data_IF_127678398686
#
_entry.id   IF_127678398686
#
_cell.length_a   1.000
_cell.length_b   1.000
_cell.length_c   1.000
_cell.angle_alpha   90.00
_cell.angle_beta   90.00
_cell.angle_gamma   90.00
#
_symmetry.space_group_name_H-M   'P 1'
#
loop_
_entity.id
_entity.type
_entity.pdbx_description
1 polymer ?
#
# COMPACT_ATOMS: atom_id res chain seq x y z
N UNK A 1 40.57 4.23 -9.62
CA UNK A 1 39.75 4.61 -8.19
C UNK A 1 39.05 5.36 -9.25
N UNK A 2 36.99 4.97 -9.07
CA UNK A 2 36.07 5.55 -9.92
C UNK A 2 35.95 7.05 -9.31
N UNK A 3 35.68 7.83 -9.86
CA UNK A 3 34.94 8.96 -9.82
C UNK A 3 33.68 9.01 -9.67
N UNK A 4 32.43 8.80 -8.64
CA UNK A 4 31.16 8.49 -8.61
C UNK A 4 31.01 10.53 -8.57
N UNK A 5 29.45 10.40 -8.81
CA UNK A 5 28.93 11.65 -8.55
C UNK A 5 29.23 12.85 -7.46
N UNK A 6 28.78 11.68 -6.70
CA UNK A 6 29.03 12.00 -4.87
C UNK A 6 30.54 12.20 -4.34
N UNK A 7 31.57 12.01 -5.15
CA UNK A 7 32.69 12.19 -4.98
C UNK A 7 32.86 13.38 -6.02
N UNK A 8 32.53 13.88 -6.85
CA UNK A 8 32.48 15.05 -7.39
C UNK A 8 31.57 16.60 -6.52
N UNK A 9 30.47 16.18 -6.08
CA UNK A 9 29.66 16.63 -5.20
C UNK A 9 30.34 17.26 -4.28
N UNK A 10 31.25 15.94 -3.42
CA UNK A 10 31.65 16.57 -1.95
C UNK A 10 32.76 17.44 -2.58
N UNK A 11 33.72 16.98 -3.39
CA UNK A 11 34.59 18.14 -4.20
C UNK A 11 34.23 19.81 -4.37
N UNK A 12 33.17 19.82 -4.98
CA UNK A 12 32.52 20.90 -4.98
C UNK A 12 31.96 21.54 -4.19
N UNK A 13 31.52 21.19 -2.77
CA UNK A 13 30.71 21.33 -2.05
C UNK A 13 32.11 22.24 -1.35
N UNK A 14 33.54 21.51 -0.55
CA UNK A 14 34.58 21.49 -0.40
C UNK A 14 35.04 23.11 -0.99
N UNK A 15 35.24 22.93 -2.03
CA UNK A 15 35.65 24.34 -2.84
C UNK A 15 34.84 25.65 -2.77
N UNK A 16 33.62 25.06 -2.79
CA UNK A 16 32.45 26.52 -2.66
C UNK A 16 32.77 27.42 -1.43
N UNK A 17 33.19 26.10 -0.30
CA UNK A 17 32.72 26.60 0.82
C UNK A 17 34.56 27.28 1.12
N UNK A 18 35.15 27.59 0.50
CA UNK A 18 36.87 28.54 0.30
C UNK A 18 36.38 29.00 -0.78
N UNK A 19 35.23 29.98 -1.17
CA UNK A 19 35.02 30.90 -2.21
C UNK A 19 35.56 30.78 -3.38
N UNK A 20 35.74 29.72 -3.87
CA UNK A 20 36.44 29.51 -5.59
C UNK A 20 34.57 29.91 -6.26
N UNK A 21 34.60 30.08 -7.48
CA UNK A 21 34.18 29.91 -8.75
C UNK A 21 34.09 28.67 -9.14
N UNK A 22 32.78 28.74 -9.72
CA UNK A 22 32.13 27.44 -10.13
C UNK A 22 33.01 27.24 -11.15
N UNK A 23 33.61 27.77 -11.92
CA UNK A 23 34.28 27.96 -13.39
C UNK A 23 35.96 27.00 -12.66
N UNK A 24 36.27 27.59 -11.79
CA UNK A 24 37.65 27.23 -11.33
C UNK A 24 37.38 25.49 -11.09
N UNK A 25 36.40 25.32 -10.29
CA UNK A 25 35.64 23.76 -9.86
C UNK A 25 35.76 23.03 -10.96
N UNK A 26 34.96 23.32 -11.84
CA UNK A 26 34.69 22.98 -13.31
C UNK A 26 36.22 22.08 -13.73
N UNK A 27 37.17 23.28 -14.29
CA UNK A 27 37.83 22.91 -14.80
C UNK A 27 39.11 21.81 -14.17
N UNK A 28 38.92 22.09 -12.53
CA UNK A 28 40.10 21.47 -11.89
C UNK A 28 39.82 20.11 -12.12
N UNK A 29 37.62 19.79 -11.96
CA UNK A 29 37.10 18.53 -12.02
C UNK A 29 37.55 17.76 -13.65
N UNK A 30 37.37 18.75 -14.28
CA UNK A 30 38.00 18.33 -15.99
C UNK A 30 39.33 17.72 -16.08
N UNK A 31 40.23 18.47 -15.12
CA UNK A 31 41.41 18.20 -15.33
C UNK A 31 42.04 16.94 -14.93
N UNK A 32 41.05 16.53 -13.46
CA UNK A 32 41.40 15.35 -12.90
C UNK A 32 40.44 14.27 -13.48
N UNK A 33 39.24 14.35 -13.98
CA UNK A 33 38.45 13.21 -14.36
C UNK A 33 38.11 13.23 -15.83
N UNK A 34 38.98 14.29 -16.25
CA UNK A 34 38.68 13.74 -17.50
C UNK A 34 37.39 13.80 -18.41
N UNK A 35 37.07 13.07 -18.94
CA UNK A 35 35.51 12.41 -19.83
C UNK A 35 34.16 11.54 -18.51
N UNK A 36 35.00 11.60 -17.63
CA UNK A 36 34.29 11.11 -15.92
C UNK A 36 33.86 12.42 -15.55
N UNK A 37 34.16 13.65 -15.84
CA UNK A 37 33.53 14.90 -15.09
C UNK A 37 32.42 15.40 -14.89
N UNK A 38 31.39 16.17 -13.60
CA UNK A 38 30.29 16.22 -14.53
C UNK A 38 30.29 17.21 -15.33
N UNK A 39 29.04 17.92 -15.71
CA UNK A 39 28.96 19.14 -16.70
C UNK A 39 29.15 20.33 -15.86
N UNK A 40 30.10 21.40 -16.58
CA UNK A 40 29.40 22.64 -15.33
C UNK A 40 28.20 23.27 -15.64
N UNK A 41 26.94 22.55 -16.07
CA UNK A 41 25.59 23.12 -15.54
C UNK A 41 25.55 22.30 -14.15
N UNK A 42 25.97 21.09 -13.74
CA UNK A 42 25.98 20.17 -12.66
C UNK A 42 26.36 21.16 -11.63
N UNK A 43 28.02 21.81 -11.87
CA UNK A 43 28.77 22.53 -10.78
C UNK A 43 27.71 23.73 -10.20
N UNK A 44 27.62 24.36 -11.55
CA UNK A 44 27.14 25.34 -11.51
C UNK A 44 25.57 25.19 -10.38
N UNK A 45 24.68 24.19 -10.63
CA UNK A 45 23.61 24.00 -9.73
C UNK A 45 23.88 23.29 -8.50
N UNK A 46 25.41 22.67 -7.94
CA UNK A 46 25.62 22.63 -6.92
C UNK A 46 26.18 23.67 -6.31
N UNK A 47 26.67 24.63 -6.79
CA UNK A 47 27.16 26.03 -5.89
C UNK A 47 26.21 27.12 -5.80
N UNK A 48 24.95 26.93 -6.42
CA UNK A 48 23.44 27.30 -6.14
C UNK A 48 23.45 26.63 -4.94
N UNK A 49 23.17 25.44 -5.16
CA UNK A 49 22.33 24.93 -3.78
C UNK A 49 23.20 25.34 -2.48
N UNK A 50 23.97 25.02 -2.30
CA UNK A 50 25.60 24.86 -1.69
C UNK A 50 25.16 26.70 -0.63
N UNK A 51 25.54 27.84 -1.41
CA UNK A 51 24.81 29.08 -1.42
C UNK A 51 23.75 29.06 -0.71
N UNK A 52 22.68 28.51 -1.04
CA UNK A 52 21.38 28.39 -1.22
C UNK A 52 21.15 27.87 0.93
N UNK A 53 22.60 26.91 1.24
CA UNK A 53 22.52 26.42 2.70
C UNK A 53 22.06 24.67 2.66
N UNK A 54 21.65 24.21 1.41
CA UNK A 54 21.46 22.77 1.42
C UNK A 54 22.64 22.12 1.40
N UNK A 55 23.29 21.70 2.60
CA UNK A 55 24.33 21.43 2.66
C UNK A 55 24.42 19.43 2.54
N UNK A 56 23.32 18.84 2.02
CA UNK A 56 22.83 17.76 1.69
C UNK A 56 23.91 17.10 0.51
N UNK A 57 25.02 16.75 0.36
CA UNK A 57 25.46 15.98 -0.45
C UNK A 57 24.51 14.73 -1.47
N UNK A 58 23.64 13.94 -0.56
CA UNK A 58 23.13 12.94 -1.46
C UNK A 58 21.48 13.55 -1.80
N UNK A 59 21.10 13.14 -3.35
CA UNK A 59 19.69 13.36 -3.18
C UNK A 59 18.69 13.03 -2.73
N UNK A 60 17.90 13.93 -2.22
CA UNK A 60 16.79 14.73 -1.58
C UNK A 60 15.87 12.99 -1.64
N UNK A 61 15.18 12.43 -0.88
CA UNK A 61 14.55 11.45 -1.27
C UNK A 61 13.33 12.15 -2.62
N UNK A 62 13.16 11.34 -3.76
CA UNK A 62 12.70 11.94 -4.99
C UNK A 62 11.12 11.48 -4.38
N UNK A 63 10.29 12.70 -4.46
CA UNK A 63 8.57 12.92 -3.84
C UNK A 63 8.35 11.87 -4.92
N UNK A 64 7.50 10.76 -3.99
CA UNK A 64 7.23 9.24 -5.25
C UNK A 64 5.94 9.88 -5.73
N UNK A 65 5.03 9.44 -6.37
CA UNK A 65 4.03 9.49 -7.01
C UNK A 65 2.66 10.03 -5.66
N UNK A 66 1.81 10.91 -5.59
CA UNK A 66 1.23 11.11 -4.47
C UNK A 66 0.29 10.16 -4.05
N UNK A 67 0.55 9.53 -2.86
CA UNK A 67 -0.06 8.21 -2.46
C UNK A 67 -1.88 8.70 -2.22
N UNK A 68 -2.66 8.91 -3.57
CA UNK A 68 -3.99 8.76 -3.71
C UNK A 68 -4.80 9.99 -2.67
N UNK A 69 -5.75 10.31 -3.33
CA UNK A 69 -6.77 11.42 -3.25
C UNK A 69 -7.50 11.04 -2.18
N UNK A 70 -7.05 10.27 -0.75
CA UNK A 70 -7.63 9.81 -0.06
C UNK A 70 -7.22 10.96 1.12
N UNK A 71 -8.29 11.46 1.35
CA UNK A 71 -7.94 12.46 3.00
C UNK A 71 -8.82 12.19 3.65
N UNK A 72 -8.25 12.65 4.75
CA UNK A 72 -8.97 12.04 6.72
C UNK A 72 -10.52 12.34 6.34
N UNK A 73 -10.86 13.59 5.77
CA UNK A 73 -12.43 14.01 5.50
C UNK A 73 -13.24 12.86 4.55
N UNK A 74 -12.74 11.75 3.91
CA UNK A 74 -13.12 11.32 2.76
C UNK A 74 -13.16 9.95 3.85
N UNK A 75 -11.97 9.61 4.46
CA UNK A 75 -12.29 8.33 5.37
C UNK A 75 -13.39 8.51 6.06
N UNK A 76 -13.81 10.02 6.42
CA UNK A 76 -14.94 10.12 7.72
C UNK A 76 -16.14 9.68 7.28
N UNK A 77 -16.05 10.60 5.96
CA UNK A 77 -17.13 10.42 5.34
C UNK A 77 -18.19 9.19 5.26
N UNK A 78 -17.08 8.14 4.61
CA UNK A 78 -17.33 6.73 4.18
C UNK A 78 -17.50 5.99 5.70
N UNK A 79 -16.94 6.21 6.57
CA UNK A 79 -17.01 5.41 7.76
C UNK A 79 -18.54 6.27 8.58
N UNK A 80 -18.86 7.13 8.17
CA UNK A 80 -19.99 7.64 8.92
C UNK A 80 -21.44 6.83 8.13
N UNK A 81 -21.12 7.06 6.62
CA UNK A 81 -22.37 6.39 5.80
C UNK A 81 -22.38 4.73 6.58
N UNK A 82 -20.94 4.04 6.90
CA UNK A 82 -21.35 2.60 7.09
C UNK A 82 -21.64 2.42 8.56
N UNK A 83 -21.76 3.43 9.22
CA UNK A 83 -22.11 3.16 10.45
C UNK A 83 -23.82 3.56 10.85
N UNK A 84 -24.08 4.48 9.87
CA UNK A 84 -25.93 4.73 9.52
C UNK A 84 -26.22 3.62 8.93
N UNK A 85 -25.79 2.97 8.19
CA UNK A 85 -26.19 1.72 7.22
C UNK A 85 -24.88 0.82 7.13
N UNK A 86 -24.63 -0.78 7.79
CA UNK A 86 -23.69 -1.74 7.95
C UNK A 86 -24.21 -2.08 6.56
N UNK A 87 -25.17 -2.28 5.98
CA UNK A 87 -25.42 -3.15 4.46
C UNK A 87 -25.29 -2.26 3.49
N UNK A 88 -24.50 -1.11 3.28
CA UNK A 88 -24.09 -0.19 2.05
C UNK A 88 -23.25 -0.72 0.72
N UNK A 89 -24.20 -0.52 -0.05
CA UNK A 89 -22.90 -1.35 -1.20
C UNK A 89 -21.77 -0.32 -1.59
N UNK A 90 -20.34 -1.02 -1.44
CA UNK A 90 -19.53 -0.06 -2.11
C UNK A 90 -19.89 0.44 -3.34
N UNK A 91 -20.74 0.39 -4.30
CA UNK A 91 -20.67 1.13 -5.43
C UNK A 91 -21.79 2.62 -4.96
N UNK A 92 -22.78 2.19 -4.05
CA UNK A 92 -23.70 3.43 -3.26
C UNK A 92 -22.50 4.34 -2.77
N UNK A 93 -21.83 3.97 -1.66
CA UNK A 93 -20.59 4.62 -1.32
C UNK A 93 -19.86 5.39 -1.84
N UNK A 94 -19.51 4.89 -3.46
CA UNK A 94 -18.32 5.51 -4.88
C UNK A 94 -19.29 6.61 -5.43
N UNK A 95 -20.53 6.60 -5.08
CA UNK A 95 -21.51 7.45 -6.28
C UNK A 95 -21.65 8.50 -5.26
N UNK A 96 -22.30 8.23 -3.75
CA UNK A 96 -21.97 9.38 -2.92
C UNK A 96 -20.96 9.89 -2.56
N UNK A 97 -19.79 9.44 -2.79
CA UNK A 97 -18.76 10.29 -2.00
C UNK A 97 -17.98 10.62 -3.78
N UNK A 98 -18.29 11.02 -4.60
CA UNK A 98 -17.94 11.08 -5.85
C UNK A 98 -16.01 10.08 -5.92
N UNK A 99 -16.04 8.96 -5.85
CA UNK A 99 -15.02 8.31 -5.87
C UNK A 99 -14.92 7.21 -6.50
N UNK A 100 -13.68 6.45 -7.20
CA UNK A 100 -13.67 5.41 -7.61
C UNK A 100 -13.82 4.42 -7.13
N UNK A 101 -14.47 3.42 -7.06
CA UNK A 101 -14.68 1.77 -6.75
C UNK A 101 -13.72 1.18 -5.81
N UNK A 102 -12.13 1.37 -6.06
CA UNK A 102 -10.86 0.87 -6.09
C UNK A 102 -10.46 1.40 -4.97
N UNK A 103 -10.78 2.92 -4.83
CA UNK A 103 -10.68 3.87 -3.69
C UNK A 103 -11.54 3.31 -2.58
N UNK A 104 -12.79 3.29 -2.89
CA UNK A 104 -13.57 3.28 -1.46
C UNK A 104 -13.78 1.88 -0.91
N UNK A 105 -13.38 0.86 -1.79
CA UNK A 105 -12.98 -0.83 -1.59
C UNK A 105 -11.16 -0.70 -0.45
N UNK A 106 -10.48 0.58 -0.97
CA UNK A 106 -9.11 0.57 -0.59
C UNK A 106 -9.30 1.45 1.44
N UNK A 107 -10.10 1.85 0.90
CA UNK A 107 -10.16 2.82 2.23
C UNK A 107 -10.97 2.37 3.00
N UNK A 108 -11.90 1.75 2.85
CA UNK A 108 -12.79 0.56 3.63
C UNK A 108 -11.47 -0.61 4.81
N UNK A 109 -10.60 -1.24 3.83
CA UNK A 109 -9.87 -2.24 3.71
C UNK A 109 -8.79 -1.67 4.86
N UNK A 110 -8.04 -0.74 4.00
CA UNK A 110 -6.60 -0.63 4.66
C UNK A 110 -6.54 0.84 5.60
N UNK A 111 -7.57 1.60 5.53
CA UNK A 111 -7.90 2.80 6.45
C UNK A 111 -8.83 2.55 7.28
N UNK A 112 -9.97 1.74 7.59
CA UNK A 112 -10.55 1.63 8.10
C UNK A 112 -10.50 0.22 8.84
N UNK A 113 -9.68 -0.53 8.17
CA UNK A 113 -9.83 -2.14 8.43
C UNK A 113 -10.63 -2.99 8.50
N UNK A 114 -12.08 -2.90 8.25
CA UNK A 114 -12.80 -3.60 8.29
C UNK A 114 -13.14 -4.75 7.15
N UNK A 115 -13.54 -5.48 8.05
CA UNK A 115 -13.86 -6.78 7.08
C UNK A 115 -15.36 -7.36 7.05
N UNK A 116 -16.16 -8.12 6.11
CA UNK A 116 -17.28 -8.17 5.99
C UNK A 116 -17.34 -9.11 6.75
N UNK A 117 -18.11 -9.65 8.34
CA UNK A 117 -17.89 -10.44 9.28
C UNK A 117 -19.57 -11.29 9.19
N UNK A 118 -19.68 -11.86 7.84
CA UNK A 118 -21.16 -12.82 7.30
C UNK A 118 -21.28 -14.03 8.23
N UNK A 119 -20.04 -14.75 8.70
CA UNK A 119 -19.84 -15.72 9.51
C UNK A 119 -20.98 -15.52 10.71
N UNK A 120 -20.31 -13.97 11.46
CA UNK A 120 -21.38 -13.43 12.44
C UNK A 120 -22.52 -13.65 12.71
N UNK A 121 -23.17 -12.83 11.65
CA UNK A 121 -24.27 -12.50 10.72
C UNK A 121 -25.35 -13.57 10.73
N UNK A 122 -24.38 -14.38 10.04
CA UNK A 122 -25.32 -16.14 9.55
C UNK A 122 -25.82 -16.79 11.38
N UNK A 123 -24.38 -16.90 11.98
CA UNK A 123 -24.40 -17.28 13.37
C UNK A 123 -25.81 -16.53 14.13
N UNK A 124 -25.78 -15.09 14.59
CA UNK A 124 -26.89 -14.66 15.27
C UNK A 124 -28.61 -15.09 14.07
N UNK A 125 -28.34 -15.05 13.03
CA UNK A 125 -29.36 -15.77 12.22
C UNK A 125 -30.39 -17.36 12.47
N UNK A 126 -29.07 -17.65 12.61
CA UNK A 126 -29.52 -19.43 12.82
C UNK A 126 -30.08 -19.66 14.33
N UNK A 127 -29.32 -18.88 15.25
CA UNK A 127 -29.37 -18.77 16.42
C UNK A 127 -31.02 -18.53 16.63
N UNK A 128 -31.57 -17.13 16.00
CA UNK A 128 -32.80 -16.56 16.43
C UNK A 128 -33.66 -17.54 15.56
N UNK A 129 -33.61 -18.20 14.11
CA UNK A 129 -34.51 -19.11 13.48
C UNK A 129 -34.41 -20.19 14.25
N UNK A 130 -33.97 -20.61 14.74
CA UNK A 130 -33.57 -21.99 15.67
C UNK A 130 -33.52 -22.16 16.84
N UNK A 131 -33.93 -21.21 17.57
CA UNK A 131 -33.20 -20.98 18.99
C UNK A 131 -33.34 -22.81 20.03
N UNK A 132 -33.95 -23.87 19.78
CA UNK A 132 -33.93 -24.94 20.09
C UNK A 132 -32.98 -25.63 19.44
N UNK A 133 -31.80 -25.11 18.73
CA UNK A 133 -30.75 -26.28 18.59
C UNK A 133 -29.34 -25.49 18.50
N UNK A 134 -28.49 -25.61 19.38
CA UNK A 134 -27.54 -25.29 19.73
C UNK A 134 -26.38 -24.99 18.56
N UNK A 135 -25.96 -23.59 18.17
CA UNK A 135 -25.02 -23.06 17.27
C UNK A 135 -23.54 -23.79 17.99
N UNK A 136 -23.21 -23.99 18.54
CA UNK A 136 -21.99 -24.65 19.45
C UNK A 136 -21.22 -25.69 18.22
N UNK A 137 -22.17 -26.34 17.41
CA UNK A 137 -21.33 -27.22 16.22
C UNK A 137 -21.91 -26.99 15.12
N UNK A 138 -22.31 -25.90 14.50
CA UNK A 138 -23.10 -26.07 13.07
C UNK A 138 -22.16 -26.43 12.23
N UNK A 139 -22.58 -27.41 11.16
CA UNK A 139 -22.27 -28.12 10.09
C UNK A 139 -22.50 -27.19 8.87
N UNK A 140 -21.26 -26.58 8.31
CA UNK A 140 -21.58 -25.94 6.92
C UNK A 140 -21.28 -27.22 5.67
N UNK A 141 -21.95 -27.51 4.79
CA UNK A 141 -22.46 -28.10 3.60
C UNK A 141 -22.07 -26.44 2.55
N UNK A 142 -20.32 -26.86 1.94
CA UNK A 142 -20.04 -25.93 1.29
C UNK A 142 -19.22 -26.17 0.20
N UNK A 143 -18.74 -25.70 -1.07
CA UNK A 143 -17.60 -26.32 -2.10
C UNK A 143 -16.49 -26.32 -2.03
N UNK A 144 -15.86 -27.52 -2.31
CA UNK A 144 -14.29 -27.37 -1.53
C UNK A 144 -13.17 -26.89 -2.22
N UNK A 145 -13.42 -25.54 -3.12
CA UNK A 145 -12.42 -24.67 -4.04
C UNK A 145 -11.46 -24.13 -3.08
N UNK A 146 -9.94 -23.14 -3.66
CA UNK A 146 -9.26 -23.21 -3.16
C UNK A 146 -9.52 -21.96 -1.76
N UNK A 147 -10.24 -21.16 -1.83
CA UNK A 147 -10.65 -20.20 -1.06
C UNK A 147 -11.30 -20.99 -0.22
N UNK A 148 -12.14 -21.99 0.10
CA UNK A 148 -12.95 -22.55 1.16
C UNK A 148 -11.83 -23.60 1.50
N UNK A 149 -10.71 -24.22 1.18
CA UNK A 149 -9.82 -24.99 2.10
C UNK A 149 -8.84 -24.11 2.53
N UNK A 150 -8.64 -22.73 2.41
CA UNK A 150 -7.98 -22.04 3.02
C UNK A 150 -7.38 -21.95 4.36
N UNK A 151 -6.28 -22.00 4.76
CA UNK A 151 -5.93 -21.85 6.58
C UNK A 151 -6.47 -20.93 7.15
N UNK A 152 -6.57 -19.78 6.57
CA UNK A 152 -7.26 -18.78 7.10
C UNK A 152 -9.13 -18.96 7.51
N UNK A 153 -9.67 -19.18 6.30
CA UNK A 153 -11.51 -19.83 6.24
C UNK A 153 -11.10 -20.65 7.17
N UNK A 154 -10.82 -22.09 7.01
CA UNK A 154 -11.18 -23.10 8.06
C UNK A 154 -10.25 -22.86 9.58
N UNK A 155 -9.51 -21.88 9.52
CA UNK A 155 -9.45 -21.50 11.34
C UNK A 155 -9.97 -20.58 11.63
N UNK A 156 -10.82 -19.76 10.52
CA UNK A 156 -11.81 -18.65 10.82
C UNK A 156 -13.43 -19.13 10.80
N UNK A 157 -13.74 -20.45 10.29
CA UNK A 157 -14.48 -21.42 10.55
C UNK A 157 -14.77 -21.99 11.99
N UNK A 158 -13.63 -22.41 12.28
CA UNK A 158 -12.86 -23.21 13.50
C UNK A 158 -13.47 -22.21 14.94
N UNK A 159 -12.63 -20.94 14.88
CA UNK A 159 -12.79 -19.88 16.03
C UNK A 159 -14.39 -19.76 16.12
N UNK A 160 -15.50 -19.77 15.12
CA UNK A 160 -16.68 -19.87 15.37
C UNK A 160 -17.64 -20.83 16.01
N UNK A 161 -17.16 -21.91 15.94
CA UNK A 161 -17.89 -23.44 16.07
C UNK A 161 -18.46 -24.17 14.41
N UNK A 162 -17.96 -23.54 13.92
CA UNK A 162 -18.50 -23.95 12.66
C UNK A 162 -17.64 -24.92 11.54
N UNK A 163 -18.22 -26.44 11.63
CA UNK A 163 -17.07 -27.09 10.99
C UNK A 163 -17.67 -27.59 9.83
N UNK A 164 -16.68 -27.38 8.69
CA UNK A 164 -17.27 -27.73 7.14
C UNK A 164 -17.00 -28.76 7.28
N UNK A 165 -17.87 -29.80 6.55
CA UNK A 165 -18.15 -30.91 5.81
C UNK A 165 -17.51 -31.05 4.82
N UNK A 166 -16.53 -32.13 4.95
CA UNK A 166 -15.26 -32.80 3.65
C UNK A 166 -16.26 -33.04 2.74
N UNK A 167 -15.83 -32.31 1.32
CA UNK A 167 -16.70 -33.21 0.45
C UNK A 167 -15.65 -34.20 -0.18
N UNK A 168 -15.78 -35.26 -0.95
CA UNK A 168 -14.76 -36.48 -1.65
C UNK A 168 -14.55 -34.74 -2.87
N UNK A 169 -12.77 -35.42 -2.71
CA UNK A 169 -12.68 -34.76 -4.40
C UNK A 169 -13.23 -35.00 -5.12
N UNK A 170 -13.55 -34.43 -6.10
CA UNK A 170 -14.45 -34.55 -7.53
C UNK A 170 -14.21 -36.26 -8.06
N UNK A 171 -15.08 -36.96 -7.78
CA UNK A 171 -14.79 -38.07 -9.26
C UNK A 171 -14.93 -37.74 -9.91
N UNK A 172 -13.87 -37.60 -11.36
CA UNK A 172 -14.06 -36.97 -12.67
C UNK A 172 -15.27 -38.21 -13.53
N UNK A 173 -15.96 -37.32 -14.26
CA UNK A 173 -17.06 -38.31 -14.73
C UNK A 173 -16.31 -39.45 -15.42
N UNK A 174 -17.00 -40.66 -15.64
CA UNK A 174 -16.83 -41.72 -16.26
C UNK A 174 -16.44 -41.54 -17.60
N UNK A 175 -14.83 -41.23 -17.68
CA UNK A 175 -14.66 -41.80 -19.25
C UNK A 175 -15.15 -43.48 -19.22
N UNK A 176 -16.06 -43.69 -19.76
CA UNK A 176 -16.24 -44.77 -20.80
C UNK A 176 -15.34 -44.36 -22.09
#
# INVERSE_FOLDING_TARGET
>A
MEFTKENMCFYTFMRCKLGESAKLIHETLQTVCGDCACSYQTVCAWVKEFNEGKELLSDCPRPGRPKSCVNEQTIASIKKDIDEDPHIYVRELSDTNGLSYGTVQTTITKHLHMKKNVLSQVKSAISEQRSKVSTSRALLLHDNTGPHKARATTQSLRERGIQALPHPDYSPDGTM
#
